data_IF_658113881558
#
_entry.id   IF_658113881558
#
_cell.length_a   1.000
_cell.length_b   1.000
_cell.length_c   1.000
_cell.angle_alpha   90.00
_cell.angle_beta   90.00
_cell.angle_gamma   90.00
#
_symmetry.space_group_name_H-M   'P 1'
#
loop_
_entity.id
_entity.type
_entity.pdbx_description
1 polymer ?
#
# COMPACT_ATOMS: atom_id res chain seq x y z
N UNK A 1 27.32 35.97 -34.46
CA UNK A 1 27.85 34.62 -34.46
C UNK A 1 28.12 34.39 -33.08
N UNK A 2 26.99 33.62 -32.39
CA UNK A 2 27.84 33.54 -30.92
C UNK A 2 28.34 32.28 -30.67
N UNK A 3 29.49 32.91 -30.16
CA UNK A 3 30.58 31.45 -29.75
C UNK A 3 29.96 30.99 -28.54
N UNK A 4 29.55 29.99 -28.83
CA UNK A 4 29.25 28.76 -27.84
C UNK A 4 30.78 27.86 -27.67
N UNK A 5 31.56 28.86 -26.51
CA UNK A 5 32.89 28.45 -25.82
C UNK A 5 31.93 26.91 -25.02
N UNK A 6 31.99 26.39 -25.78
CA UNK A 6 31.19 24.61 -24.84
C UNK A 6 33.13 24.75 -23.79
N UNK A 7 32.05 25.09 -22.11
CA UNK A 7 32.77 24.70 -21.18
C UNK A 7 32.54 23.33 -20.80
N UNK A 8 34.26 22.48 -21.49
CA UNK A 8 33.91 21.09 -21.63
C UNK A 8 34.04 21.08 -20.01
N UNK A 9 33.18 20.24 -19.21
CA UNK A 9 33.39 19.45 -17.89
C UNK A 9 34.54 18.51 -18.07
N UNK A 10 35.55 19.22 -17.71
CA UNK A 10 36.71 18.59 -17.34
C UNK A 10 36.54 17.07 -16.08
N UNK A 11 35.98 15.79 -16.89
CA UNK A 11 35.56 15.17 -15.61
C UNK A 11 37.14 14.63 -14.77
N UNK A 12 36.98 14.42 -13.66
CA UNK A 12 38.13 14.07 -12.98
C UNK A 12 39.17 12.90 -13.50
N UNK A 13 40.14 12.70 -13.79
CA UNK A 13 41.16 12.16 -14.47
C UNK A 13 40.97 10.67 -13.13
N UNK A 14 40.63 9.69 -13.86
CA UNK A 14 40.19 8.28 -13.24
C UNK A 14 41.74 7.61 -12.54
N UNK A 15 41.72 6.94 -11.36
CA UNK A 15 42.68 6.32 -11.11
C UNK A 15 43.15 5.42 -11.19
N UNK A 16 44.54 4.70 -11.57
CA UNK A 16 44.89 3.30 -12.40
C UNK A 16 43.89 2.59 -11.98
N UNK A 17 43.63 2.39 -10.49
CA UNK A 17 43.20 1.22 -9.72
C UNK A 17 41.18 1.49 -10.32
N UNK A 18 40.39 2.60 -10.24
CA UNK A 18 39.27 2.67 -11.32
C UNK A 18 39.49 2.42 -12.93
N UNK A 19 40.61 2.19 -13.53
CA UNK A 19 40.92 1.98 -15.07
C UNK A 19 40.89 0.92 -15.10
N UNK A 20 41.92 0.14 -14.02
CA UNK A 20 42.01 -1.70 -13.84
C UNK A 20 40.63 -2.23 -13.67
N UNK A 21 39.90 -1.63 -12.63
CA UNK A 21 38.72 -2.13 -12.32
C UNK A 21 37.47 -2.31 -13.07
N UNK A 22 37.44 -1.05 -14.07
CA UNK A 22 36.79 -0.44 -15.49
C UNK A 22 37.04 -1.81 -16.21
N UNK A 23 38.31 -2.14 -16.22
CA UNK A 23 38.76 -2.95 -17.36
C UNK A 23 38.61 -4.38 -17.27
N UNK A 24 38.93 -5.00 -16.04
CA UNK A 24 38.49 -6.30 -15.43
C UNK A 24 36.84 -6.65 -15.36
N UNK A 25 36.06 -5.23 -15.30
CA UNK A 25 34.49 -5.56 -15.20
C UNK A 25 34.20 -5.79 -16.42
N UNK A 26 34.61 -5.03 -17.92
CA UNK A 26 34.50 -5.22 -19.22
C UNK A 26 34.73 -6.29 -20.08
N UNK A 27 36.11 -7.12 -19.50
CA UNK A 27 36.22 -8.25 -19.70
C UNK A 27 35.41 -9.23 -19.27
N UNK A 28 34.96 -9.14 -17.79
CA UNK A 28 34.40 -9.84 -17.53
C UNK A 28 32.40 -10.19 -18.09
N UNK A 29 32.40 -9.12 -18.56
CA UNK A 29 31.03 -9.00 -19.49
C UNK A 29 31.57 -9.93 -20.66
N UNK A 30 32.24 -9.69 -20.68
CA UNK A 30 32.60 -10.26 -22.79
C UNK A 30 32.47 -11.75 -22.58
N UNK A 31 33.41 -12.18 -21.10
CA UNK A 31 33.69 -13.29 -21.11
C UNK A 31 32.42 -14.51 -19.91
N UNK A 32 31.24 -13.56 -20.22
CA UNK A 32 30.27 -14.58 -19.45
C UNK A 32 29.11 -15.48 -20.35
N UNK A 33 30.04 -16.80 -20.19
CA UNK A 33 29.93 -17.82 -21.20
C UNK A 33 28.25 -18.21 -21.30
N UNK A 34 27.61 -17.66 -20.34
CA UNK A 34 25.99 -18.40 -20.20
C UNK A 34 25.14 -16.95 -19.76
N UNK A 35 24.16 -17.29 -20.00
CA UNK A 35 23.13 -15.90 -20.29
C UNK A 35 22.53 -15.80 -18.68
N UNK A 36 22.41 -16.76 -18.19
CA UNK A 36 22.72 -16.61 -16.04
C UNK A 36 23.90 -15.41 -15.40
N UNK A 37 24.80 -16.05 -15.86
CA UNK A 37 25.99 -15.53 -15.60
C UNK A 37 26.22 -13.69 -16.31
N UNK A 38 25.75 -13.41 -17.48
CA UNK A 38 25.31 -12.09 -18.01
C UNK A 38 24.49 -11.28 -17.23
N UNK A 39 23.32 -12.23 -17.37
CA UNK A 39 22.19 -11.61 -16.37
C UNK A 39 22.69 -11.43 -14.50
N UNK A 40 23.32 -11.61 -14.27
CA UNK A 40 24.00 -11.79 -12.84
C UNK A 40 24.94 -10.30 -13.14
N UNK A 41 25.79 -10.43 -14.12
CA UNK A 41 26.83 -8.88 -13.88
C UNK A 41 26.46 -7.93 -14.27
N UNK A 42 24.99 -7.97 -15.42
CA UNK A 42 24.01 -7.04 -15.34
C UNK A 42 23.82 -6.10 -14.44
N UNK A 43 23.29 -7.55 -13.37
CA UNK A 43 22.62 -6.69 -12.20
C UNK A 43 23.42 -5.94 -11.17
N UNK A 44 24.72 -6.88 -10.87
CA UNK A 44 25.89 -6.12 -9.81
C UNK A 44 25.57 -4.47 -10.52
N UNK A 45 25.73 -4.65 -12.08
CA UNK A 45 26.42 -2.67 -12.77
C UNK A 45 24.95 -2.30 -12.11
N UNK A 46 24.03 -2.27 -12.77
CA UNK A 46 22.83 -1.81 -12.33
C UNK A 46 23.16 -1.03 -11.02
N UNK A 47 23.34 -2.08 -9.93
CA UNK A 47 23.49 -1.69 -8.01
C UNK A 47 24.89 -0.71 -8.41
N UNK A 48 26.01 -0.87 -9.08
CA UNK A 48 26.85 -0.10 -9.24
C UNK A 48 26.16 1.43 -9.72
N UNK A 49 25.62 1.48 -10.52
CA UNK A 49 25.42 2.79 -11.12
C UNK A 49 24.29 3.33 -10.31
N UNK A 50 23.65 3.02 -9.40
CA UNK A 50 22.43 2.92 -8.42
C UNK A 50 21.57 2.61 -9.11
N UNK A 51 21.03 2.79 -10.47
CA UNK A 51 19.85 2.25 -11.39
C UNK A 51 19.03 0.95 -10.46
N UNK A 52 19.71 -0.11 -10.18
CA UNK A 52 18.96 -1.51 -9.69
C UNK A 52 17.89 -1.02 -8.52
N UNK A 53 18.60 -0.05 -7.39
CA UNK A 53 18.01 0.17 -6.40
C UNK A 53 16.60 1.40 -6.39
N UNK A 54 16.70 2.06 -7.28
CA UNK A 54 16.01 3.32 -7.77
C UNK A 54 14.39 2.78 -8.09
N UNK A 55 14.62 1.80 -8.62
CA UNK A 55 13.38 1.48 -9.49
C UNK A 55 13.02 0.48 -8.63
N UNK A 56 13.61 -0.31 -7.74
CA UNK A 56 13.07 -1.30 -6.69
C UNK A 56 12.73 -0.66 -5.56
N UNK A 57 13.27 0.59 -4.90
CA UNK A 57 12.57 1.41 -4.49
C UNK A 57 10.98 2.10 -4.63
N UNK A 58 11.17 2.45 -5.72
CA UNK A 58 9.78 3.31 -6.30
C UNK A 58 8.76 2.28 -6.26
N UNK A 59 8.51 0.74 -6.37
CA UNK A 59 7.83 -0.30 -6.90
C UNK A 59 7.16 -0.53 -5.58
N UNK A 60 7.91 -0.47 -4.70
CA UNK A 60 8.28 -0.87 -3.05
C UNK A 60 6.92 -0.06 -2.36
N UNK A 61 7.53 1.36 -2.74
CA UNK A 61 6.84 2.52 -2.11
C UNK A 61 5.57 2.47 -2.85
N UNK A 62 5.07 2.11 -3.92
CA UNK A 62 4.05 2.51 -4.21
C UNK A 62 2.93 1.38 -4.35
N UNK A 63 3.46 0.00 -3.77
CA UNK A 63 3.15 -1.08 -3.37
C UNK A 63 2.81 -0.76 -1.74
N UNK A 64 3.14 -0.32 -0.76
CA UNK A 64 3.14 0.12 0.08
C UNK A 64 1.85 1.14 0.54
N UNK A 65 2.19 1.89 -0.73
CA UNK A 65 1.14 3.01 -0.84
C UNK A 65 -0.66 2.41 -1.06
N UNK A 66 -0.64 1.44 -2.04
CA UNK A 66 -1.84 1.18 -2.33
C UNK A 66 -2.10 -0.01 -1.28
N UNK A 67 -1.14 -0.52 -0.63
CA UNK A 67 -1.89 -1.57 0.88
C UNK A 67 -2.35 -0.65 1.63
N UNK A 68 -1.96 0.34 1.77
CA UNK A 68 -2.59 1.73 3.16
C UNK A 68 -3.93 2.18 2.39
N UNK A 69 -3.88 2.30 1.16
CA UNK A 69 -5.19 3.05 0.98
C UNK A 69 -6.25 1.53 0.91
N UNK A 70 -6.30 0.65 0.96
CA UNK A 70 -6.72 -0.37 0.94
C UNK A 70 -7.19 -0.67 2.45
N UNK A 71 -6.46 -0.01 3.63
CA UNK A 71 -6.52 -0.16 4.62
C UNK A 71 -7.68 0.48 4.81
N UNK A 72 -7.59 1.40 4.66
CA UNK A 72 -8.23 3.26 4.92
C UNK A 72 -9.78 2.40 4.29
N UNK A 73 -9.53 2.24 3.39
CA UNK A 73 -11.25 1.82 2.80
C UNK A 73 -12.10 0.72 3.38
N UNK A 74 -11.19 -0.10 4.11
CA UNK A 74 -12.17 -1.29 4.60
C UNK A 74 -12.01 -0.98 5.76
N UNK A 75 -11.24 0.03 6.46
CA UNK A 75 -11.52 0.39 7.87
C UNK A 75 -13.12 1.21 7.98
N UNK A 76 -13.14 1.94 6.76
CA UNK A 76 -14.34 2.57 6.43
C UNK A 76 -15.28 2.46 6.48
N UNK A 77 -15.42 1.30 5.48
CA UNK A 77 -16.35 0.33 5.06
C UNK A 77 -16.77 -0.29 6.28
N UNK A 78 -15.78 -0.97 7.14
CA UNK A 78 -16.33 -1.04 8.39
C UNK A 78 -17.09 -0.28 9.71
N UNK A 79 -16.65 0.63 10.11
CA UNK A 79 -16.86 1.65 10.47
C UNK A 79 -18.43 2.25 10.29
N UNK A 80 -18.28 2.24 8.85
CA UNK A 80 -19.79 2.81 8.55
C UNK A 80 -21.07 1.41 8.75
N UNK A 81 -20.68 0.09 8.59
CA UNK A 81 -21.47 -1.01 9.06
C UNK A 81 -21.62 -1.23 10.62
N UNK A 82 -20.88 -0.76 11.29
CA UNK A 82 -21.19 -0.52 12.66
C UNK A 82 -21.81 0.37 13.31
N UNK A 83 -21.90 1.67 11.95
CA UNK A 83 -22.58 2.65 12.60
C UNK A 83 -24.17 2.60 12.16
N UNK A 84 -24.64 1.84 11.25
CA UNK A 84 -25.68 1.57 10.66
C UNK A 84 -25.96 0.52 11.57
N UNK A 85 -25.35 -0.64 12.08
CA UNK A 85 -26.08 -2.03 13.22
C UNK A 85 -26.18 -1.08 14.25
N UNK A 86 -25.58 -0.55 14.98
CA UNK A 86 -25.73 0.80 16.35
C UNK A 86 -27.33 1.54 16.30
N UNK A 87 -27.39 1.93 14.90
CA UNK A 87 -28.85 2.58 14.71
C UNK A 87 -30.34 1.47 14.51
N UNK A 88 -29.91 0.61 13.83
CA UNK A 88 -30.83 -0.62 14.15
C UNK A 88 -31.22 -0.66 15.18
N UNK A 89 -30.12 -0.95 16.06
CA UNK A 89 -30.19 -1.84 17.73
C UNK A 89 -31.00 -0.89 18.34
N UNK A 90 -30.82 0.57 18.26
CA UNK A 90 -31.30 1.37 19.11
C UNK A 90 -32.90 1.85 18.57
N UNK A 91 -33.08 1.53 17.20
CA UNK A 91 -34.54 1.73 17.17
C UNK A 91 -35.45 0.34 17.50
N UNK A 92 -34.87 -0.75 17.26
CA UNK A 92 -35.21 -1.79 17.94
C UNK A 92 -35.94 -1.15 19.51
N UNK A 93 -34.51 -1.25 19.98
CA UNK A 93 -35.04 -0.92 21.72
C UNK A 93 -36.08 0.57 21.77
N UNK A 94 -35.96 1.14 21.03
CA UNK A 94 -37.44 2.29 20.81
C UNK A 94 -38.78 1.39 20.72
N UNK A 95 -38.99 0.75 19.83
CA UNK A 95 -39.87 -0.21 19.44
C UNK A 95 -40.36 -0.98 20.47
N UNK A 96 -39.40 -1.57 21.32
CA UNK A 96 -39.83 -2.55 22.06
C UNK A 96 -39.93 -1.59 23.67
N UNK A 97 -39.38 -0.66 23.93
CA UNK A 97 -39.91 0.38 24.96
C UNK A 97 -41.47 1.10 25.05
N UNK A 98 -41.76 1.34 23.52
CA UNK A 98 -43.09 1.79 22.92
C UNK A 98 -43.72 0.34 23.27
N UNK A 99 -43.78 -0.21 22.91
CA UNK A 99 -45.15 -1.85 23.17
C UNK A 99 -44.86 -2.00 24.72
N UNK A 100 -43.88 -2.11 25.50
CA UNK A 100 -43.86 -2.06 26.97
C UNK A 100 -44.58 -1.43 27.74
N UNK A 101 -45.18 0.02 27.19
CA UNK A 101 -45.51 1.14 27.56
C UNK A 101 -46.89 1.43 27.67
N UNK A 102 -47.53 -0.33 26.78
CA UNK A 102 -48.93 -0.05 26.78
C UNK A 102 -49.62 -0.78 27.75
N UNK A 103 -50.12 -0.20 28.90
CA UNK A 103 -50.53 -1.19 29.84
C UNK A 103 -51.47 -2.25 29.22
N UNK A 104 -51.21 -3.57 29.79
CA UNK A 104 -52.23 -4.59 29.16
C UNK A 104 -53.62 -4.47 29.76
N UNK A 105 -54.14 -4.24 29.01
CA UNK A 105 -56.17 -4.41 29.64
C UNK A 105 -56.35 -5.52 30.40
N UNK A 106 -56.53 -5.29 31.68
CA UNK A 106 -56.66 -7.17 32.81
C UNK A 106 -58.24 -6.95 31.96
N UNK A 107 -57.98 -8.34 31.25
CA UNK A 107 -59.52 -8.68 30.70
C UNK A 107 -59.62 -9.55 32.01
N UNK A 108 -60.85 -8.91 32.86
CA UNK A 108 -61.59 -9.28 33.96
C UNK A 108 -62.69 -10.00 33.80
N UNK A 109 -62.58 -11.40 34.17
CA UNK A 109 -62.54 -12.36 33.72
C UNK A 109 -64.38 -12.55 34.53
N UNK A 110 -65.96 -12.66 33.74
CA UNK A 110 -66.91 -12.63 34.33
C UNK A 110 -67.25 -13.36 35.77
N UNK A 111 -67.91 -12.52 36.49
CA UNK A 111 -68.59 -12.88 37.34
C UNK A 111 -70.24 -12.30 37.55
N UNK A 112 -70.89 -13.37 37.06
CA UNK A 112 -72.46 -13.54 37.52
C UNK A 112 -72.29 -13.33 39.00
N UNK A 113 -73.79 -12.29 39.34
CA UNK A 113 -74.54 -12.48 40.70
C UNK A 113 -75.65 -11.40 40.91
N UNK A 114 -77.01 -11.83 41.14
CA UNK A 114 -78.09 -11.60 41.18
C UNK A 114 -79.08 -10.39 41.24
N UNK A 115 -80.19 -10.59 40.76
CA UNK A 115 -81.55 -10.19 41.72
C UNK A 115 -82.07 -8.89 41.02
#
# INVERSE_FOLDING_TARGET
>A
MIDFEEELIKSPEPSLEQLVEGIEFIVGMTQAGTEAEWSKKISEFEDFLGIGDEASTMVHEQKAKARILQSVFAAEDAEEAERKALKMVELDEEEEKKVEATPEEEEDADADANE
#
